data_IF_902987372698
#
_entry.id   IF_902987372698
#
_cell.length_a   1.000
_cell.length_b   1.000
_cell.length_c   1.000
_cell.angle_alpha   90.00
_cell.angle_beta   90.00
_cell.angle_gamma   90.00
#
_symmetry.space_group_name_H-M   'P 1'
#
loop_
_entity.id
_entity.type
_entity.pdbx_description
1 polymer ?
#
# COMPACT_ATOMS: atom_id res chain seq x y z
N UNK A 1 -34.12 69.90 4.51
CA UNK A 1 -34.21 68.53 5.14
C UNK A 1 -32.31 68.47 4.82
N UNK A 2 -31.72 69.10 5.90
CA UNK A 2 -29.87 68.44 5.92
C UNK A 2 -29.86 66.80 5.94
N UNK A 3 -29.44 66.03 5.41
CA UNK A 3 -28.57 64.97 5.42
C UNK A 3 -27.66 64.91 6.05
N UNK A 4 -27.29 64.32 6.78
CA UNK A 4 -26.27 64.15 7.75
C UNK A 4 -25.22 62.93 6.80
N UNK A 5 -23.76 63.18 6.86
CA UNK A 5 -23.54 62.30 5.79
C UNK A 5 -22.91 61.51 7.36
N UNK A 6 -23.38 60.30 7.44
CA UNK A 6 -22.75 59.21 8.81
C UNK A 6 -20.92 58.70 7.97
N UNK A 7 -20.27 59.38 8.70
CA UNK A 7 -18.81 58.56 8.13
C UNK A 7 -18.75 57.25 8.38
N UNK A 8 -18.04 56.31 7.40
CA UNK A 8 -17.63 55.46 7.09
C UNK A 8 -16.89 54.75 8.15
N UNK A 9 -15.37 55.94 8.68
CA UNK A 9 -14.68 55.74 9.25
C UNK A 9 -14.14 55.02 10.48
N UNK A 10 -15.17 55.34 11.09
CA UNK A 10 -14.88 54.58 12.41
C UNK A 10 -15.61 52.84 12.51
N UNK A 11 -16.46 52.61 11.54
CA UNK A 11 -16.46 51.45 11.12
C UNK A 11 -15.27 50.41 10.44
N UNK A 12 -14.64 51.36 9.50
CA UNK A 12 -13.64 50.84 8.86
C UNK A 12 -12.56 50.66 9.65
N UNK A 13 -12.13 51.68 10.74
CA UNK A 13 -10.87 51.67 11.71
C UNK A 13 -11.16 49.68 12.86
N UNK A 14 -12.55 49.93 12.64
CA UNK A 14 -12.71 48.79 14.27
C UNK A 14 -12.34 47.30 13.25
N UNK A 15 -12.76 47.48 11.87
CA UNK A 15 -12.73 46.05 11.56
C UNK A 15 -11.36 45.91 10.94
N UNK A 16 -10.14 46.86 10.66
CA UNK A 16 -8.91 47.07 10.45
C UNK A 16 -8.13 46.43 11.75
N UNK A 17 -8.71 47.29 12.93
CA UNK A 17 -8.15 46.50 14.61
C UNK A 17 -8.16 45.09 14.42
N UNK A 18 -9.81 44.43 14.18
CA UNK A 18 -9.80 43.06 14.86
C UNK A 18 -9.05 42.16 13.61
N UNK A 19 -9.14 42.86 11.96
CA UNK A 19 -8.35 41.98 11.56
C UNK A 19 -7.06 41.98 11.93
N UNK A 20 -5.95 42.87 12.49
CA UNK A 20 -4.78 42.94 13.05
C UNK A 20 -4.73 42.25 14.05
N UNK A 21 -5.49 42.30 14.75
CA UNK A 21 -5.50 41.07 16.04
C UNK A 21 -5.71 39.61 16.06
N UNK A 22 -6.34 39.31 14.83
CA UNK A 22 -6.94 38.07 14.37
C UNK A 22 -5.05 37.63 13.88
N UNK A 23 -4.71 38.27 13.07
CA UNK A 23 -3.41 38.20 11.88
C UNK A 23 -2.07 38.09 12.82
N UNK A 24 -2.33 38.45 14.21
CA UNK A 24 -1.23 38.33 15.17
C UNK A 24 -1.54 37.16 16.24
N UNK A 25 -2.35 36.47 16.26
CA UNK A 25 -3.15 35.26 17.09
C UNK A 25 -2.66 33.88 16.06
N UNK A 26 -2.23 34.10 14.93
CA UNK A 26 -1.83 33.39 13.93
C UNK A 26 -0.06 32.83 14.08
N UNK A 27 -0.09 31.53 15.06
CA UNK A 27 1.46 31.50 15.08
C UNK A 27 1.73 30.40 13.91
N UNK A 28 1.91 31.36 12.63
CA UNK A 28 2.58 31.08 11.56
C UNK A 28 3.55 29.60 12.00
N UNK A 29 3.46 28.35 11.50
CA UNK A 29 4.67 27.61 11.56
C UNK A 29 6.21 28.13 11.63
N UNK A 30 6.18 29.25 12.48
CA UNK A 30 8.39 29.41 12.80
C UNK A 30 8.53 28.39 14.19
N UNK A 31 8.38 27.38 13.42
CA UNK A 31 9.21 26.33 14.80
C UNK A 31 8.16 25.33 14.81
N UNK A 32 8.46 24.46 13.70
CA UNK A 32 8.68 22.82 14.07
C UNK A 32 9.91 22.94 14.95
N UNK A 33 9.91 22.58 15.70
CA UNK A 33 10.77 22.34 16.55
C UNK A 33 11.50 20.71 15.98
N UNK A 34 12.86 20.61 15.11
CA UNK A 34 13.11 19.33 14.70
C UNK A 34 13.09 18.44 15.87
N UNK A 35 12.10 17.76 15.42
CA UNK A 35 11.76 16.03 16.19
C UNK A 35 13.62 15.80 17.24
N UNK A 36 13.71 16.33 18.47
CA UNK A 36 14.63 15.67 19.21
C UNK A 36 14.80 14.13 18.88
N UNK A 37 16.08 14.57 17.78
CA UNK A 37 16.34 12.92 17.76
C UNK A 37 16.84 12.51 18.91
N UNK A 38 16.00 11.75 19.05
CA UNK A 38 15.74 10.70 20.44
C UNK A 38 16.99 9.35 19.39
N UNK A 39 18.45 9.35 19.81
CA UNK A 39 18.77 8.26 19.76
C UNK A 39 19.33 7.54 18.27
N UNK A 40 20.55 7.10 18.04
CA UNK A 40 20.87 6.72 16.91
C UNK A 40 20.58 5.08 17.09
N UNK A 41 19.55 4.77 16.70
CA UNK A 41 18.77 3.75 16.21
C UNK A 41 19.54 3.45 15.35
N UNK A 42 20.68 2.76 14.92
CA UNK A 42 21.27 2.10 13.96
C UNK A 42 20.06 1.35 13.29
N UNK A 43 19.48 0.84 11.89
CA UNK A 43 18.89 0.25 12.05
C UNK A 43 19.60 -1.19 12.43
N UNK A 44 18.88 -2.32 12.89
CA UNK A 44 19.24 -3.40 12.96
C UNK A 44 19.76 -3.98 11.31
N UNK A 45 20.84 -4.24 10.78
CA UNK A 45 21.68 -4.86 9.79
C UNK A 45 21.09 -6.54 10.28
N UNK A 46 19.99 -6.82 8.92
CA UNK A 46 18.71 -8.16 9.96
C UNK A 46 20.01 -9.19 7.99
N UNK A 47 20.56 -9.55 8.79
CA UNK A 47 21.52 -11.15 8.16
C UNK A 47 20.30 -11.80 7.81
N UNK A 48 20.25 -11.89 6.26
CA UNK A 48 18.82 -12.36 5.39
C UNK A 48 19.85 -13.49 5.58
N UNK A 49 19.21 -14.92 6.21
CA UNK A 49 19.47 -16.33 5.97
C UNK A 49 18.66 -16.66 4.92
N UNK A 50 19.04 -17.00 3.47
CA UNK A 50 18.11 -16.87 2.52
C UNK A 50 17.19 -18.40 2.33
N UNK A 51 16.22 -18.29 3.52
CA UNK A 51 15.12 -19.37 3.44
C UNK A 51 13.69 -19.40 4.40
N UNK A 52 13.00 -20.26 4.35
CA UNK A 52 12.09 -20.15 5.09
C UNK A 52 12.16 -20.44 6.68
N UNK A 53 11.92 -19.37 7.66
CA UNK A 53 11.50 -19.36 8.84
C UNK A 53 10.54 -19.38 9.88
N UNK A 54 9.65 -18.91 9.04
CA UNK A 54 8.05 -18.64 9.78
C UNK A 54 7.32 -19.68 8.82
N UNK A 55 6.18 -19.75 9.79
CA UNK A 55 5.13 -20.44 9.38
C UNK A 55 3.96 -19.65 8.74
N UNK A 56 3.75 -18.43 8.55
CA UNK A 56 3.12 -17.80 8.06
C UNK A 56 4.05 -16.72 7.28
N UNK A 57 3.42 -16.32 5.85
CA UNK A 57 4.59 -15.79 5.03
C UNK A 57 3.35 -14.95 3.79
N UNK A 58 3.93 -13.46 3.82
CA UNK A 58 3.30 -12.80 2.50
C UNK A 58 3.51 -13.00 1.32
N UNK A 59 3.10 -13.63 0.48
CA UNK A 59 3.21 -13.47 -0.98
C UNK A 59 2.40 -12.54 -1.56
N UNK A 60 3.16 -11.79 -2.43
CA UNK A 60 2.31 -11.05 -3.65
C UNK A 60 1.89 -11.96 -5.20
N UNK A 61 0.77 -11.45 -5.24
CA UNK A 61 -0.14 -11.74 -6.01
C UNK A 61 -0.48 -11.46 -7.45
N UNK A 62 0.41 -11.57 -8.28
CA UNK A 62 0.60 -10.12 -9.24
C UNK A 62 -0.34 -10.62 -10.92
N UNK A 63 -1.08 -9.87 -11.77
CA UNK A 63 -1.76 -9.94 -12.92
C UNK A 63 -0.72 -9.13 -13.46
N UNK A 64 0.02 -9.66 -14.30
CA UNK A 64 0.70 -8.31 -14.89
C UNK A 64 0.09 -7.86 -15.80
N UNK A 65 -0.52 -8.50 -16.61
CA UNK A 65 -1.38 -8.13 -18.08
C UNK A 65 -2.78 -7.26 -17.43
N UNK A 66 -2.57 -7.05 -16.42
CA UNK A 66 -4.05 -6.42 -15.98
C UNK A 66 -2.90 -4.98 -15.08
N UNK A 67 -2.12 -5.30 -15.22
CA UNK A 67 -1.24 -3.99 -13.99
C UNK A 67 -1.89 -3.98 -12.64
N UNK A 68 -2.54 -5.45 -11.78
CA UNK A 68 -3.16 -5.55 -10.55
C UNK A 68 -2.51 -6.38 -9.49
N UNK A 69 -1.99 -5.93 -8.56
CA UNK A 69 -1.62 -6.62 -7.49
C UNK A 69 -1.96 -6.95 -6.07
N UNK A 70 -1.81 -7.98 -5.53
CA UNK A 70 -2.62 -7.64 -3.75
C UNK A 70 -1.52 -8.54 -3.05
N UNK A 71 -1.47 -8.22 -2.03
CA UNK A 71 -0.92 -9.27 -0.94
C UNK A 71 -1.73 -10.41 -0.28
N UNK A 72 -0.96 -11.48 -0.06
CA UNK A 72 -1.72 -12.66 0.27
C UNK A 72 -1.09 -13.44 1.52
N UNK A 73 -1.66 -13.57 3.02
CA UNK A 73 -0.99 -14.51 3.84
C UNK A 73 -1.07 -15.99 3.58
N UNK A 74 -0.19 -16.58 3.32
CA UNK A 74 0.14 -18.35 3.09
C UNK A 74 0.70 -18.71 4.18
N UNK A 75 0.31 -20.06 4.53
CA UNK A 75 1.41 -20.70 4.82
C UNK A 75 1.76 -22.05 3.97
N UNK A 76 3.35 -22.47 4.27
CA UNK A 76 4.02 -23.68 3.38
C UNK A 76 3.07 -24.68 2.75
N UNK A 77 1.93 -24.65 3.70
CA UNK A 77 1.44 -25.68 3.43
C UNK A 77 0.23 -25.48 1.93
N UNK A 78 0.00 -24.41 1.76
CA UNK A 78 -1.08 -23.67 1.23
C UNK A 78 -1.25 -23.91 -0.68
N UNK A 79 -1.55 -24.50 -1.03
CA UNK A 79 -1.66 -25.46 -2.11
C UNK A 79 -1.78 -24.35 -3.72
N UNK A 80 -1.06 -24.35 -4.36
CA UNK A 80 -0.67 -23.44 -5.51
C UNK A 80 -2.19 -23.04 -6.25
N UNK A 81 -3.28 -23.63 -6.28
CA UNK A 81 -4.63 -24.13 -6.79
C UNK A 81 -5.30 -23.44 -5.88
N UNK A 82 -5.06 -23.08 -4.70
CA UNK A 82 -5.62 -22.16 -3.35
C UNK A 82 -5.36 -20.92 -3.46
N UNK A 83 -4.07 -20.93 -3.71
CA UNK A 83 -3.29 -19.02 -3.61
C UNK A 83 -3.89 -18.59 -5.59
N UNK A 84 -4.07 -19.48 -6.33
CA UNK A 84 -4.56 -18.72 -7.81
C UNK A 84 -6.05 -18.33 -7.56
N UNK A 85 -6.89 -19.33 -6.82
CA UNK A 85 -8.15 -19.09 -6.52
C UNK A 85 -8.74 -18.02 -5.46
N UNK A 86 -8.18 -17.88 -4.60
CA UNK A 86 -7.79 -16.52 -3.82
C UNK A 86 -7.52 -15.45 -4.15
N UNK A 87 -6.43 -15.36 -4.81
CA UNK A 87 -5.62 -14.42 -5.75
C UNK A 87 -6.79 -14.03 -7.17
N UNK A 88 -7.47 -14.39 -7.71
CA UNK A 88 -8.00 -14.05 -8.63
C UNK A 88 -9.65 -13.48 -7.81
N UNK A 89 -9.97 -14.11 -6.60
CA UNK A 89 -10.81 -13.29 -6.25
C UNK A 89 -10.37 -12.39 -5.55
N UNK A 90 -9.50 -12.44 -4.91
CA UNK A 90 -8.68 -10.56 -4.22
C UNK A 90 -9.12 -9.84 -5.17
N UNK A 91 -8.54 -10.12 -6.50
CA UNK A 91 -8.95 -9.16 -7.66
C UNK A 91 -10.07 -8.78 -8.57
N UNK A 92 -11.07 -9.76 -7.93
CA UNK A 92 -12.16 -9.13 -8.82
C UNK A 92 -12.17 -10.32 -10.05
N UNK A 93 -11.24 -11.08 -10.03
CA UNK A 93 -11.13 -12.12 -11.72
C UNK A 93 -12.18 -13.75 -11.21
N UNK A 94 -12.88 -13.67 -10.53
CA UNK A 94 -13.74 -14.59 -10.06
C UNK A 94 -15.19 -15.03 -10.66
N UNK A 95 -15.37 -14.40 -11.98
CA UNK A 95 -16.47 -14.84 -12.60
C UNK A 95 -16.38 -16.07 -13.38
N UNK A 96 -17.71 -17.08 -12.92
CA UNK A 96 -17.87 -18.15 -13.41
C UNK A 96 -17.68 -18.82 -14.77
N UNK A 97 -17.59 -18.23 -15.54
CA UNK A 97 -17.55 -18.66 -16.99
C UNK A 97 -16.12 -18.47 -17.13
N UNK A 98 -15.35 -18.37 -16.77
CA UNK A 98 -14.05 -18.20 -16.90
C UNK A 98 -12.84 -19.24 -15.40
N UNK A 99 -12.94 -20.73 -16.18
CA UNK A 99 -11.94 -21.65 -15.29
C UNK A 99 -11.05 -21.71 -14.63
N UNK A 100 -10.55 -22.01 -12.99
CA UNK A 100 -9.26 -21.56 -12.84
C UNK A 100 -8.32 -22.23 -13.84
N UNK A 101 -8.96 -23.72 -14.13
CA UNK A 101 -7.60 -24.20 -15.41
C UNK A 101 -7.10 -23.60 -16.56
N UNK A 102 -7.86 -22.14 -16.88
CA UNK A 102 -7.51 -21.22 -17.86
C UNK A 102 -6.39 -20.57 -16.93
N UNK A 103 -5.79 -20.84 -16.32
CA UNK A 103 -5.27 -19.90 -15.63
C UNK A 103 -3.22 -20.63 -15.26
N UNK A 104 -2.49 -20.10 -15.16
CA UNK A 104 -1.05 -20.54 -14.84
C UNK A 104 -0.53 -19.60 -13.80
N UNK A 105 0.35 -20.36 -12.52
CA UNK A 105 1.23 -19.42 -11.80
C UNK A 105 2.27 -19.35 -11.97
N UNK A 106 3.09 -18.73 -11.83
CA UNK A 106 4.53 -18.45 -11.91
C UNK A 106 5.23 -17.45 -11.12
N UNK A 107 6.39 -18.27 -10.58
CA UNK A 107 7.50 -17.15 -10.37
C UNK A 107 7.98 -16.31 -10.99
N UNK A 108 8.49 -14.89 -10.02
CA UNK A 108 8.77 -13.68 -10.81
C UNK A 108 10.14 -14.12 -11.23
N UNK A 109 10.62 -14.46 -10.55
CA UNK A 109 12.30 -14.95 -11.11
C UNK A 109 13.05 -16.26 -11.63
N UNK A 110 11.33 -17.21 -12.00
CA UNK A 110 11.60 -18.20 -12.46
C UNK A 110 9.90 -18.48 -13.62
N UNK A 111 10.03 -17.42 -14.24
CA UNK A 111 8.87 -17.35 -15.04
C UNK A 111 8.60 -18.45 -16.06
N UNK A 112 9.50 -19.85 -16.13
CA UNK A 112 9.76 -20.45 -17.60
C UNK A 112 9.04 -21.80 -17.02
N UNK A 113 8.86 -21.71 -15.62
CA UNK A 113 8.07 -23.15 -14.54
C UNK A 113 6.86 -23.05 -13.74
N UNK A 114 5.62 -23.17 -14.35
CA UNK A 114 4.42 -23.29 -13.87
C UNK A 114 4.67 -24.12 -12.44
N UNK A 115 4.37 -23.19 -11.67
CA UNK A 115 3.65 -23.55 -10.07
C UNK A 115 2.81 -25.10 -10.12
N UNK A 116 3.50 -25.45 -8.87
CA UNK A 116 2.43 -26.81 -8.89
C UNK A 116 2.83 -27.48 -7.49
N UNK A 117 1.97 -28.11 -6.89
CA UNK A 117 2.15 -28.44 -5.03
C UNK A 117 2.09 -27.54 -4.20
N UNK A 118 2.35 -27.71 -3.43
CA UNK A 118 2.44 -26.68 -2.29
C UNK A 118 3.37 -25.00 -2.36
N UNK A 119 3.02 -24.34 -1.88
CA UNK A 119 4.07 -22.95 -2.19
C UNK A 119 5.76 -23.26 -1.42
N UNK A 120 5.10 -23.99 -0.54
CA UNK A 120 6.59 -24.13 0.31
C UNK A 120 7.34 -25.37 -0.32
N UNK A 121 7.50 -26.00 -1.51
CA UNK A 121 7.41 -26.73 -2.21
C UNK A 121 8.58 -26.00 -3.66
N UNK A 122 7.59 -24.53 -3.67
CA UNK A 122 8.03 -23.66 -4.77
C UNK A 122 9.00 -23.09 -4.42
N UNK A 123 10.01 -22.75 -2.95
CA UNK A 123 11.36 -22.21 -2.84
C UNK A 123 10.68 -20.70 -2.25
N UNK A 124 9.60 -20.87 -1.64
CA UNK A 124 9.41 -20.15 -0.98
C UNK A 124 10.08 -19.50 0.49
N UNK A 125 10.12 -18.43 0.58
CA UNK A 125 11.55 -17.62 1.44
C UNK A 125 10.67 -16.23 2.51
N UNK A 126 10.50 -15.95 2.87
CA UNK A 126 10.60 -15.73 4.37
C UNK A 126 10.25 -13.99 3.70
N UNK A 127 10.40 -13.56 2.45
CA UNK A 127 10.73 -11.67 2.22
C UNK A 127 11.02 -12.21 0.58
N UNK A 128 9.90 -11.07 0.28
CA UNK A 128 9.83 -11.03 -1.75
C UNK A 128 9.47 -12.06 -2.26
N UNK A 129 8.52 -12.78 -1.97
CA UNK A 129 7.86 -13.72 -3.17
C UNK A 129 7.01 -13.43 -3.97
N UNK A 130 6.77 -13.58 -5.14
CA UNK A 130 5.91 -12.91 -5.73
C UNK A 130 5.44 -13.76 -7.02
N UNK A 131 4.44 -14.32 -7.19
CA UNK A 131 3.55 -15.30 -8.29
C UNK A 131 2.74 -14.32 -9.12
N UNK A 132 3.30 -14.52 -10.57
CA UNK A 132 2.56 -14.40 -11.56
C UNK A 132 1.27 -14.89 -11.89
N UNK A 133 0.34 -14.11 -12.42
CA UNK A 133 -0.91 -15.55 -12.60
C UNK A 133 -0.69 -15.02 -14.62
N UNK A 134 -0.48 -15.76 -14.85
CA UNK A 134 -0.64 -15.80 -16.64
C UNK A 134 -2.29 -16.57 -17.39
N UNK A 135 -3.41 -16.05 -18.03
CA UNK A 135 -4.06 -16.23 -18.83
C UNK A 135 -3.75 -17.31 -20.23
N UNK A 136 -4.10 -18.66 -19.97
CA UNK A 136 -3.27 -19.89 -20.31
C UNK A 136 -4.99 -20.89 -20.85
N UNK A 137 -5.54 -19.86 -21.70
CA UNK A 137 -6.75 -20.71 -22.41
C UNK A 137 -6.32 -22.31 -23.06
N UNK A 138 -7.04 -23.17 -22.33
CA UNK A 138 -6.83 -24.38 -23.35
C UNK A 138 -7.76 -25.02 -24.30
#
# INVERSE_FOLDING_TARGET
MASSRASLMPAALVVLALCMTILNGMSAFVGTQPALRSTNRVAMEVEWHGGLNRDVVEVFFTAPAQGERTRMVVTPTTTIDQILKDGRKALGFDQEWIPDSDFTLYNEDFPDTPLKGTIGECGLVDFGYEVHMYFTPK
#
